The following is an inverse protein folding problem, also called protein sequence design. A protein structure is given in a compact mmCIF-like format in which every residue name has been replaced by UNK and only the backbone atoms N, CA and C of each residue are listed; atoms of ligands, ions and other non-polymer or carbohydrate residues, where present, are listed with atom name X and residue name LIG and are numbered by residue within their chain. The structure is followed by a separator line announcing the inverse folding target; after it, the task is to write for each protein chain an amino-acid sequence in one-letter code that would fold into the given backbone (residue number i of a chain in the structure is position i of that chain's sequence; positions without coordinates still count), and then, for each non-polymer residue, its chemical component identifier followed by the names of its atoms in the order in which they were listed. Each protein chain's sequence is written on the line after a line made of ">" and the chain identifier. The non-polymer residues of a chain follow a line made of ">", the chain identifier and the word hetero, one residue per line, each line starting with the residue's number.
data_IF_461214294351
#
_entry.id   IF_461214294351
#
_cell.length_a   1.000
_cell.length_b   1.000
_cell.length_c   1.000
_cell.angle_alpha   90.00
_cell.angle_beta   90.00
_cell.angle_gamma   90.00
#
_symmetry.space_group_name_H-M   'P 1'
#
loop_
_entity.id
_entity.type
_entity.pdbx_description
1 polymer ?
#
# COMPACT_ATOMS: atom_id res chain seq x y z
N UNK A 1 3.79 1.59 -15.09
CA UNK A 1 4.73 0.79 -14.85
C UNK A 1 5.67 1.03 -16.09
N UNK A 2 5.24 0.57 -17.54
CA UNK A 2 6.30 0.62 -18.63
C UNK A 2 6.69 1.90 -19.09
N UNK A 3 6.48 3.37 -18.55
CA UNK A 3 6.90 4.32 -18.68
C UNK A 3 8.09 4.44 -17.88
N UNK A 4 7.83 4.03 -16.65
CA UNK A 4 9.19 4.14 -15.54
C UNK A 4 10.04 3.24 -15.60
N UNK A 5 10.13 2.22 -16.23
CA UNK A 5 11.29 1.11 -16.83
C UNK A 5 11.64 1.73 -18.01
N UNK A 6 10.97 2.31 -19.34
CA UNK A 6 11.78 3.08 -20.42
C UNK A 6 12.64 4.37 -19.94
N UNK A 7 12.01 5.36 -18.28
CA UNK A 7 12.90 6.29 -18.10
C UNK A 7 13.92 5.53 -17.90
N UNK A 8 14.35 4.71 -16.69
CA UNK A 8 15.38 4.24 -15.98
C UNK A 8 15.99 3.33 -17.49
N UNK A 9 15.94 2.93 -18.58
CA UNK A 9 16.31 2.58 -19.75
C UNK A 9 17.22 3.55 -20.39
N UNK A 10 16.77 4.83 -20.22
CA UNK A 10 17.10 6.11 -21.01
C UNK A 10 17.93 6.55 -19.80
N UNK A 11 17.89 6.97 -18.71
CA UNK A 11 18.76 7.89 -17.73
C UNK A 11 20.06 7.24 -17.79
N UNK A 12 21.00 8.44 -17.76
CA UNK A 12 22.36 8.01 -18.22
C UNK A 12 23.24 8.37 -16.76
N UNK A 13 21.98 8.36 -15.77
CA UNK A 13 22.58 8.11 -14.39
C UNK A 13 22.97 6.74 -13.60
N UNK A 14 21.90 6.06 -14.42
CA UNK A 14 21.16 4.63 -13.49
C UNK A 14 22.26 4.06 -15.01
N UNK A 15 22.86 3.24 -13.97
CA UNK A 15 23.03 1.46 -14.64
C UNK A 15 22.17 0.57 -14.62
N UNK A 16 21.07 0.39 -15.52
CA UNK A 16 20.06 0.26 -15.47
C UNK A 16 19.87 -1.68 -15.18
N UNK A 17 21.27 -2.24 -15.98
CA UNK A 17 21.67 -3.54 -15.37
C UNK A 17 22.14 -3.87 -13.67
N UNK A 18 22.83 -2.96 -13.84
CA UNK A 18 23.62 -3.69 -12.20
C UNK A 18 23.10 -2.64 -11.23
N UNK A 19 22.49 -1.53 -11.36
CA UNK A 19 22.38 -1.12 -10.00
C UNK A 19 20.95 -1.36 -8.97
N UNK A 20 20.54 -1.86 -8.06
CA UNK A 20 19.26 -2.08 -6.96
C UNK A 20 18.26 -1.07 -7.35
N UNK A 21 17.04 -1.28 -7.86
CA UNK A 21 16.07 -0.44 -7.77
C UNK A 21 15.12 -0.49 -6.98
N UNK A 22 15.08 -0.11 -5.82
CA UNK A 22 13.29 0.23 -4.96
C UNK A 22 12.30 0.62 -5.70
N UNK A 23 11.03 -0.43 -5.85
CA UNK A 23 10.05 0.10 -6.53
C UNK A 23 9.02 0.13 -5.49
N UNK A 24 7.84 1.67 -4.89
CA UNK A 24 6.72 1.09 -4.04
C UNK A 24 6.11 1.46 -5.05
N UNK A 25 4.92 0.58 -4.95
CA UNK A 25 3.76 0.12 -5.36
C UNK A 25 2.45 0.39 -4.50
N UNK A 26 1.51 1.69 -5.33
CA UNK A 26 0.66 1.70 -4.60
C UNK A 26 -0.76 2.22 -5.07
N UNK A 27 -1.56 1.47 -5.46
CA UNK A 27 -2.40 1.81 -6.26
C UNK A 27 -3.88 1.13 -5.65
N UNK A 28 -5.07 1.20 -6.68
CA UNK A 28 -6.39 0.49 -6.33
C UNK A 28 -7.45 1.38 -5.84
N UNK A 29 -7.23 2.57 -5.29
CA UNK A 29 -7.86 3.56 -4.50
C UNK A 29 -9.14 4.34 -5.54
N UNK A 30 -8.25 4.50 -6.71
CA UNK A 30 -9.69 5.11 -7.60
C UNK A 30 -10.42 4.08 -8.03
N UNK A 31 -10.37 2.63 -7.97
CA UNK A 31 -11.54 1.55 -8.41
C UNK A 31 -12.03 1.82 -7.32
N UNK A 32 -11.77 1.90 -5.60
CA UNK A 32 -12.78 1.84 -4.37
C UNK A 32 -13.57 2.62 -4.56
N UNK A 33 -12.80 4.54 -4.87
CA UNK A 33 -13.43 5.64 -4.73
C UNK A 33 -14.16 6.21 -5.62
N UNK A 34 -14.21 5.43 -7.27
CA UNK A 34 -15.12 5.97 -8.27
C UNK A 34 -15.20 4.59 -9.02
N UNK A 35 -14.65 4.14 -9.18
CA UNK A 35 -14.32 2.74 -10.31
C UNK A 35 -16.23 2.19 -9.80
N UNK A 36 -15.75 1.52 -8.80
CA UNK A 36 -16.81 0.25 -8.21
C UNK A 36 -18.51 0.73 -8.67
N UNK A 37 -18.86 2.11 -8.63
CA UNK A 37 -20.10 2.51 -8.23
C UNK A 37 -20.39 2.46 -9.82
N UNK A 38 -19.94 2.09 -10.86
CA UNK A 38 -19.81 2.24 -12.33
C UNK A 38 -19.88 1.40 -13.05
N UNK A 39 -18.70 0.33 -12.76
CA UNK A 39 -18.35 -1.39 -12.97
C UNK A 39 -17.73 -2.07 -11.69
N UNK A 40 -18.54 -2.92 -11.10
CA UNK A 40 -18.63 -3.83 -9.88
C UNK A 40 -17.27 -4.74 -10.56
N UNK A 41 -18.08 -5.08 -11.77
CA UNK A 41 -17.24 -6.20 -12.71
C UNK A 41 -15.68 -5.55 -12.86
N UNK A 42 -15.52 -4.56 -12.91
CA UNK A 42 -13.93 -3.92 -13.38
C UNK A 42 -13.23 -3.61 -12.10
N UNK A 43 -14.07 -3.65 -11.27
CA UNK A 43 -13.37 -2.93 -9.93
C UNK A 43 -13.73 -3.69 -8.74
N UNK A 44 -13.92 -4.87 -9.27
CA UNK A 44 -13.87 -6.14 -7.97
C UNK A 44 -12.26 -6.58 -7.86
N UNK A 45 -12.27 -7.17 -6.39
CA UNK A 45 -11.16 -7.46 -5.83
C UNK A 45 -10.36 -8.53 -6.68
N UNK A 46 -11.08 -9.64 -7.58
CA UNK A 46 -10.08 -10.45 -8.41
C UNK A 46 -9.52 -10.04 -9.70
N UNK A 47 -10.55 -8.62 -10.37
CA UNK A 47 -9.66 -7.80 -11.20
C UNK A 47 -8.62 -6.51 -11.30
N UNK A 48 -9.42 -6.27 -9.82
CA UNK A 48 -7.84 -5.54 -9.21
C UNK A 48 -6.20 -6.38 -9.10
N UNK A 49 -6.90 -7.89 -8.75
CA UNK A 49 -5.81 -8.40 -8.61
C UNK A 49 -5.08 -9.07 -9.74
N UNK A 50 -6.08 -9.04 -10.85
CA UNK A 50 -5.71 -9.37 -12.13
C UNK A 50 -4.43 -8.77 -12.85
N UNK A 51 -4.77 -7.64 -12.64
CA UNK A 51 -4.41 -5.89 -13.22
C UNK A 51 -3.07 -5.36 -12.37
N UNK A 52 -3.27 -6.13 -11.25
CA UNK A 52 -1.89 -5.87 -9.95
C UNK A 52 -0.97 -7.15 -10.47
N UNK A 53 -1.07 -8.41 -11.01
CA UNK A 53 -0.18 -9.54 -11.38
C UNK A 53 0.33 -9.19 -12.69
N UNK A 54 -0.60 -8.07 -14.07
CA UNK A 54 0.11 -7.90 -14.98
C UNK A 54 1.17 -7.32 -14.90
N UNK A 55 1.37 -6.20 -14.07
CA UNK A 55 2.13 -5.25 -13.44
C UNK A 55 3.12 -5.65 -12.92
N UNK A 56 2.82 -6.91 -11.93
CA UNK A 56 4.33 -7.35 -11.12
C UNK A 56 5.15 -7.88 -12.23
N UNK A 57 4.17 -9.20 -13.29
CA UNK A 57 4.98 -9.82 -14.24
C UNK A 57 5.67 -9.43 -15.02
N UNK A 58 5.05 -7.87 -15.42
CA UNK A 58 5.80 -6.84 -16.30
C UNK A 58 7.59 -6.47 -15.93
N UNK A 59 7.42 -6.01 -14.52
CA UNK A 59 8.43 -5.59 -13.71
C UNK A 59 9.46 -6.53 -13.53
N UNK A 60 9.24 -7.75 -13.41
CA UNK A 60 9.95 -9.29 -13.49
C UNK A 60 10.59 -9.68 -14.38
N UNK A 61 9.74 -9.03 -15.51
CA UNK A 61 10.20 -9.42 -16.64
C UNK A 61 11.51 -8.73 -17.25
N UNK A 62 11.15 -7.58 -17.01
CA UNK A 62 12.11 -6.02 -17.97
C UNK A 62 13.03 -5.15 -16.97
N UNK A 63 12.56 -5.71 -15.57
CA UNK A 63 13.66 -4.74 -14.28
C UNK A 63 14.45 -5.82 -13.81
N UNK A 64 15.77 -5.40 -14.18
CA UNK A 64 16.93 -6.84 -13.01
C UNK A 64 17.23 -5.76 -11.93
N UNK A 65 17.54 -6.89 -10.66
CA UNK A 65 17.86 -6.39 -9.46
C UNK A 65 17.10 -4.85 -9.21
N UNK A 66 15.96 -5.88 -8.59
CA UNK A 66 14.77 -5.06 -8.16
C UNK A 66 13.60 -5.47 -6.83
N UNK A 67 13.43 -4.53 -6.07
CA UNK A 67 12.54 -4.91 -4.83
C UNK A 67 11.76 -4.26 -5.41
N UNK A 68 10.06 -4.90 -5.21
CA UNK A 68 8.87 -3.87 -5.16
C UNK A 68 8.74 -4.60 -3.91
N UNK A 69 8.29 -2.88 -3.13
CA UNK A 69 7.48 -3.31 -2.06
C UNK A 69 5.81 -2.69 -2.59
N UNK A 70 5.17 -3.59 -2.35
CA UNK A 70 3.31 -3.80 -2.37
C UNK A 70 3.05 -2.52 -1.56
N UNK A 71 2.68 -1.68 -0.77
CA UNK A 71 1.67 -0.84 -0.41
C UNK A 71 0.30 -1.94 -1.13
N UNK A 72 -0.41 -2.64 -0.02
CA UNK A 72 -2.03 -2.91 0.09
C UNK A 72 -2.79 -1.82 -0.40
N UNK A 73 -3.77 -1.67 -0.89
CA UNK A 73 -4.89 -0.70 -0.99
C UNK A 73 -5.19 -0.06 0.09
N UNK A 74 -5.28 0.94 -0.47
CA UNK A 74 -5.68 2.10 0.73
C UNK A 74 -7.19 1.94 1.20
N UNK A 75 -7.38 1.78 3.05
CA UNK A 75 -9.14 1.92 2.73
C UNK A 75 -9.38 3.44 2.76
N UNK A 76 -10.18 3.94 1.31
CA UNK A 76 -10.34 4.87 1.49
C UNK A 76 -11.66 5.34 1.92
N UNK A 77 -11.89 4.85 3.27
CA UNK A 77 -12.99 4.92 4.18
C UNK A 77 -12.33 6.20 4.92
N UNK A 78 -11.43 6.26 5.09
CA UNK A 78 -10.12 7.24 5.83
C UNK A 78 -10.62 8.31 5.33
N UNK A 79 -10.73 9.09 4.36
CA UNK A 79 -11.27 10.45 3.60
C UNK A 79 -12.39 11.00 4.17
N UNK A 80 -13.28 10.11 5.02
CA UNK A 80 -14.93 10.24 5.64
C UNK A 80 -14.72 9.99 7.32
N UNK A 81 -13.16 9.49 7.49
CA UNK A 81 -13.31 9.38 9.28
C UNK A 81 -11.92 10.03 9.78
N UNK A 82 -11.99 11.34 8.87
CA UNK A 82 -10.96 12.75 9.93
C UNK A 82 -12.00 13.91 9.80
N UNK A 83 -12.14 14.44 10.40
CA UNK A 83 -12.60 16.02 10.83
C UNK A 83 -12.91 16.65 9.58
N UNK A 84 -14.18 16.87 9.16
CA UNK A 84 -14.70 17.48 7.48
C UNK A 84 -14.90 19.02 7.24
N UNK A 85 -14.18 19.95 7.26
CA UNK A 85 -14.40 20.62 6.99
C UNK A 85 -15.64 21.05 5.56
N UNK A 86 -15.88 21.83 5.35
CA UNK A 86 -17.05 22.40 4.01
C UNK A 86 -16.28 22.22 3.10
N UNK A 87 -14.89 22.42 2.42
CA UNK A 87 -14.38 22.44 1.71
C UNK A 87 -13.97 20.97 1.74
N UNK A 88 -13.56 19.97 2.52
CA UNK A 88 -13.64 18.85 1.86
C UNK A 88 -14.98 18.18 2.15
N UNK A 89 -15.97 18.62 2.34
CA UNK A 89 -17.60 18.31 1.88
C UNK A 89 -17.56 17.84 0.15
N UNK A 90 -17.32 19.54 -0.17
CA UNK A 90 -17.48 20.27 -1.44
C UNK A 90 -16.65 18.55 -2.55
N UNK A 91 -15.19 19.22 -2.09
CA UNK A 91 -14.38 18.56 -3.15
C UNK A 91 -14.11 17.12 -3.07
N UNK A 92 -14.48 16.21 -1.78
CA UNK A 92 -14.68 15.29 -1.90
C UNK A 92 -15.32 14.05 -3.18
N UNK A 93 -16.62 14.94 -3.55
CA UNK A 93 -17.41 14.28 -4.71
C UNK A 93 -17.03 14.08 -6.22
N UNK A 94 -15.54 14.88 -6.02
CA UNK A 94 -15.04 14.69 -6.94
C UNK A 94 -13.57 13.83 -7.34
N UNK A 95 -13.47 13.24 -6.07
CA UNK A 95 -12.34 12.66 -5.90
C UNK A 95 -12.67 10.90 -5.44
N UNK A 96 -13.83 10.93 -4.92
CA UNK A 96 -14.60 9.48 -4.23
C UNK A 96 -15.86 9.53 -4.45
N UNK A 97 -16.26 9.48 -5.75
CA UNK A 97 -18.05 9.64 -6.23
C UNK A 97 -19.11 8.42 -5.97
N UNK A 98 -17.98 7.31 -5.34
CA UNK A 98 -19.33 6.25 -4.72
C UNK A 98 -19.77 7.02 -3.36
N UNK A 99 -19.24 7.94 -2.48
CA UNK A 99 -19.90 7.63 -1.36
C UNK A 99 -20.38 8.87 -1.20
N UNK A 100 -20.96 9.68 -2.64
CA UNK A 100 -22.22 10.35 -2.66
C UNK A 100 -23.01 10.36 -3.42
N UNK A 101 -23.20 8.89 -3.94
CA UNK A 101 -24.46 8.38 -4.89
C UNK A 101 -26.06 8.70 -4.50
N UNK A 102 -26.84 8.60 -4.60
CA UNK A 102 -28.19 9.25 -3.80
C UNK A 102 -28.61 7.65 -4.10
N UNK A 103 -29.06 7.09 -2.93
CA UNK A 103 -29.33 5.73 -2.96
C UNK A 103 -29.93 5.45 -0.94
N UNK A 104 -30.11 4.31 -0.59
CA UNK A 104 -30.58 3.59 0.36
C UNK A 104 -29.00 2.79 0.40
N UNK A 105 -28.14 2.22 -0.15
CA UNK A 105 -27.03 1.38 0.14
C UNK A 105 -26.08 2.13 1.44
N UNK A 106 -25.82 1.48 2.09
CA UNK A 106 -24.44 1.66 3.11
C UNK A 106 -23.23 1.43 2.16
N UNK A 107 -22.60 2.78 1.79
CA UNK A 107 -21.53 2.94 0.77
C UNK A 107 -20.24 2.60 1.96
N UNK A 108 -20.50 2.80 3.07
CA UNK A 108 -19.56 2.81 4.38
C UNK A 108 -19.33 1.31 4.28
N UNK A 109 -20.18 0.17 4.36
CA UNK A 109 -20.55 -1.31 4.83
C UNK A 109 -19.21 -1.84 3.23
N UNK A 110 -20.25 -1.08 2.30
CA UNK A 110 -19.63 -2.13 0.51
C UNK A 110 -18.05 -1.70 0.33
N UNK A 111 -17.64 -0.44 0.72
CA UNK A 111 -16.44 0.05 0.33
C UNK A 111 -14.91 -0.94 1.39
N UNK A 112 -15.80 -0.88 2.65
CA UNK A 112 -14.80 -1.16 3.59
C UNK A 112 -14.41 -2.92 3.38
N UNK A 113 -15.44 -3.30 3.13
CA UNK A 113 -15.54 -4.90 2.88
C UNK A 113 -14.80 -5.21 1.53
N UNK A 114 -15.34 -4.20 0.33
CA UNK A 114 -14.09 -4.53 -1.27
C UNK A 114 -12.74 -3.71 -0.77
N UNK A 115 -12.25 -3.47 0.00
CA UNK A 115 -11.12 -3.16 0.44
C UNK A 115 -10.45 -4.19 1.42
N UNK A 116 -11.06 -5.07 2.05
CA UNK A 116 -10.79 -6.10 2.69
C UNK A 116 -10.27 -7.16 1.33
N UNK A 117 -11.65 -7.62 0.70
CA UNK A 117 -11.14 -8.30 -0.10
C UNK A 117 -9.97 -7.86 -1.63
N UNK A 118 -9.67 -7.18 -1.37
CA UNK A 118 -8.69 -6.20 -2.69
C UNK A 118 -7.48 -6.90 -1.31
N UNK A 119 -7.38 -6.13 -0.46
CA UNK A 119 -5.82 -6.42 0.33
C UNK A 119 -5.60 -7.96 0.62
N UNK A 120 -6.56 -8.44 0.88
CA UNK A 120 -6.63 -10.37 0.94
C UNK A 120 -6.23 -10.92 -0.84
N UNK A 121 -6.65 -10.45 -1.66
CA UNK A 121 -6.10 -11.00 -3.60
C UNK A 121 -5.37 -10.21 -3.16
N UNK A 122 -4.40 -9.06 -2.54
CA UNK A 122 -2.96 -8.53 -2.79
C UNK A 122 -1.96 -9.47 -1.93
N UNK A 123 -2.43 -9.84 -1.18
CA UNK A 123 -1.70 -10.49 -0.12
C UNK A 123 -1.89 -12.37 -0.89
N UNK A 124 -2.40 -12.31 -1.23
CA UNK A 124 -2.58 -14.33 -1.79
C UNK A 124 -1.93 -14.14 -3.25
N UNK A 125 -1.75 -13.08 -3.75
CA UNK A 125 -1.02 -12.76 -4.86
C UNK A 125 0.35 -13.09 -4.67
N UNK A 126 1.15 -12.03 -3.56
CA UNK A 126 2.25 -12.03 -3.52
C UNK A 126 2.94 -12.94 -2.60
N UNK A 127 1.85 -13.35 -1.33
CA UNK A 127 2.58 -15.06 -0.85
C UNK A 127 2.37 -16.21 -1.60
N UNK A 128 1.80 -16.32 -2.66
CA UNK A 128 1.94 -17.12 -3.84
C UNK A 128 3.33 -17.95 -4.06
N UNK A 129 4.28 -17.33 -3.34
CA UNK A 129 5.90 -17.55 -4.30
C UNK A 129 6.08 -17.14 -5.20
N UNK A 130 5.40 -16.31 -5.76
CA UNK A 130 5.21 -16.72 -7.63
C UNK A 130 6.50 -15.73 -7.52
N UNK A 131 7.01 -14.53 -7.37
CA UNK A 131 7.61 -13.32 -7.06
C UNK A 131 9.23 -13.87 -5.89
N UNK A 132 9.24 -14.93 -5.70
CA UNK A 132 10.73 -15.19 -4.66
C UNK A 132 11.16 -16.26 -5.45
N UNK A 133 11.24 -16.23 -6.35
CA UNK A 133 12.28 -17.65 -7.43
C UNK A 133 13.16 -16.99 -7.84
N UNK A 134 13.33 -16.04 -8.02
CA UNK A 134 15.02 -15.19 -8.85
C UNK A 134 15.18 -14.34 -7.39
N UNK A 135 16.86 -14.47 -7.94
CA UNK A 135 18.11 -14.12 -6.51
C UNK A 135 17.68 -12.25 -6.81
N UNK A 136 17.61 -11.66 -8.35
CA UNK A 136 17.66 -10.18 -8.63
C UNK A 136 16.26 -9.33 -8.86
N UNK A 137 15.13 -10.53 -8.25
CA UNK A 137 13.75 -9.75 -8.17
C UNK A 137 13.13 -10.23 -7.28
N UNK A 138 12.18 -9.42 -6.72
CA UNK A 138 11.39 -9.76 -5.32
C UNK A 138 9.87 -8.65 -5.15
N UNK A 139 9.08 -9.36 -4.67
CA UNK A 139 8.01 -8.22 -4.47
C UNK A 139 7.67 -8.58 -2.53
N UNK A 140 7.61 -7.97 -2.26
CA UNK A 140 7.28 -7.51 -0.66
C UNK A 140 6.29 -6.76 0.05
N UNK A 141 5.57 -7.51 0.47
CA UNK A 141 4.19 -6.87 1.01
C UNK A 141 4.29 -5.79 1.99
N UNK A 142 4.01 -4.82 2.25
CA UNK A 142 4.27 -3.71 3.23
C UNK A 142 2.98 -3.72 3.49
N UNK A 143 2.55 -3.93 4.99
CA UNK A 143 1.20 -3.51 5.20
C UNK A 143 0.51 -3.02 6.30
N UNK A 144 1.58 -1.56 6.14
CA UNK A 144 1.61 -0.44 7.64
C UNK A 144 0.44 0.44 6.89
N UNK A 145 -0.38 0.34 5.63
CA UNK A 145 -1.27 1.27 5.65
C UNK A 145 -2.66 0.35 5.80
N UNK A 146 -2.99 -0.80 6.19
CA UNK A 146 -3.50 -1.43 6.65
C UNK A 146 -4.37 -0.96 8.34
N UNK A 147 -3.12 -0.28 9.12
CA UNK A 147 -3.28 0.54 10.32
C UNK A 147 -4.35 1.39 10.20
N UNK A 148 -4.92 1.96 9.07
CA UNK A 148 -5.87 2.63 8.88
C UNK A 148 -7.09 2.37 8.21
N UNK A 149 -7.05 1.29 8.35
CA UNK A 149 -8.30 0.43 8.24
C UNK A 149 -9.69 0.73 8.74
N UNK A 150 -10.51 0.43 8.53
CA UNK A 150 -12.21 0.57 9.43
C UNK A 150 -12.29 -0.34 10.00
N UNK A 151 -12.36 -0.32 11.16
CA UNK A 151 -12.46 -1.55 12.81
C UNK A 151 -13.62 -2.21 12.21
N UNK A 152 -13.09 -3.37 12.70
CA UNK A 152 -14.59 -4.38 12.00
C UNK A 152 -15.80 -4.42 12.85
N UNK A 153 -15.76 -4.11 13.95
CA UNK A 153 -16.74 -3.43 14.67
C UNK A 153 -17.34 -2.62 13.86
N UNK A 154 -19.11 -2.53 13.64
CA UNK A 154 -19.94 -1.60 12.84
C UNK A 154 -20.21 -0.16 14.08
N UNK A 155 -20.16 -0.96 15.11
CA UNK A 155 -20.33 0.45 15.81
C UNK A 155 -19.28 1.60 15.59
N UNK A 156 -18.41 1.48 15.74
CA UNK A 156 -16.68 1.98 15.11
C UNK A 156 -16.27 2.63 13.81
N UNK A 157 -17.25 1.98 13.02
CA UNK A 157 -16.80 2.29 11.48
C UNK A 157 -16.11 3.66 11.18
N UNK A 158 -16.84 4.49 12.00
CA UNK A 158 -16.82 5.79 11.77
C UNK A 158 -15.92 7.36 12.71
N UNK A 159 -15.43 5.95 13.08
CA UNK A 159 -14.27 6.52 14.26
C UNK A 159 -13.30 7.06 13.79
N UNK A 160 -12.67 8.39 13.81
CA UNK A 160 -11.77 9.10 13.42
C UNK A 160 -10.44 8.32 13.57
N UNK A 161 -9.86 8.19 12.63
CA UNK A 161 -8.37 7.55 12.41
C UNK A 161 -7.48 8.12 12.43
N UNK A 162 -7.16 9.14 11.82
CA UNK A 162 -6.10 10.11 11.76
C UNK A 162 -6.35 12.10 11.83
N UNK A 163 -5.53 12.77 12.78
CA UNK A 163 -5.81 13.75 12.74
C UNK A 163 -5.83 14.44 11.47
N UNK A 164 -6.62 15.61 11.26
CA UNK A 164 -6.75 16.49 10.00
C UNK A 164 -5.76 16.88 9.43
N UNK A 165 -4.74 17.12 10.15
CA UNK A 165 -2.97 17.84 9.92
C UNK A 165 -2.30 16.87 8.64
N UNK A 166 -3.01 15.41 8.80
CA UNK A 166 -2.06 14.60 7.86
C UNK A 166 -2.51 14.06 6.61
N UNK A 167 -3.85 15.08 6.24
CA UNK A 167 -4.29 15.26 5.13
C UNK A 167 -4.39 16.55 4.47
N UNK A 168 -4.91 16.85 3.34
CA UNK A 168 -4.81 18.30 2.55
C UNK A 168 -6.23 18.88 2.50
N UNK A 169 -6.54 19.87 2.55
CA UNK A 169 -7.37 20.51 2.50
C UNK A 169 -8.81 20.13 1.97
N UNK A 170 -8.52 18.93 0.86
CA UNK A 170 -9.48 18.47 0.33
C UNK A 170 -10.09 16.85 0.90
N UNK A 171 -9.22 16.86 2.51
CA UNK A 171 -9.08 15.47 3.05
C UNK A 171 -8.82 14.46 2.53
N UNK A 172 -8.49 14.20 1.51
CA UNK A 172 -8.15 13.69 0.17
C UNK A 172 -7.17 12.69 0.37
N UNK A 173 -6.31 13.94 -0.29
CA UNK A 173 -4.61 12.97 -0.29
C UNK A 173 -3.80 14.07 0.54
N UNK A 174 -2.82 13.26 0.90
CA UNK A 174 -1.79 13.07 2.29
C UNK A 174 -1.33 14.50 1.93
N UNK A 175 -0.88 15.13 3.30
CA UNK A 175 -0.34 16.47 3.91
C UNK A 175 1.49 15.89 3.74
N UNK A 176 1.59 16.95 3.58
CA UNK A 176 3.54 16.60 3.74
C UNK A 176 3.72 16.27 5.08
N UNK A 177 3.27 16.23 6.20
CA UNK A 177 2.85 15.39 7.34
C UNK A 177 2.24 14.09 7.32
N UNK A 178 1.22 13.74 6.42
CA UNK A 178 0.84 12.55 5.88
C UNK A 178 1.93 11.58 5.08
N UNK A 179 2.86 12.31 4.02
CA UNK A 179 3.96 11.76 3.35
C UNK A 179 4.89 11.23 4.77
N UNK A 180 4.98 11.99 5.43
CA UNK A 180 6.15 11.43 6.12
C UNK A 180 5.92 10.64 7.41
N UNK A 181 4.68 10.43 7.78
CA UNK A 181 4.13 9.50 8.66
C UNK A 181 4.39 8.13 7.61
N UNK A 182 3.53 8.16 6.50
CA UNK A 182 3.68 6.78 5.43
C UNK A 182 5.34 6.38 5.07
N UNK A 183 5.78 7.45 4.90
CA UNK A 183 7.20 7.10 4.27
C UNK A 183 7.84 6.26 5.57
N UNK A 184 7.85 6.64 7.34
CA UNK A 184 8.54 6.34 7.94
C UNK A 184 7.79 4.77 8.33
N UNK A 185 6.53 4.56 8.27
CA UNK A 185 6.05 3.25 8.36
C UNK A 185 6.68 2.32 7.67
N UNK A 186 6.31 2.68 6.03
CA UNK A 186 6.75 1.68 4.70
C UNK A 186 8.57 1.64 5.18
N UNK A 187 9.48 2.47 5.83
CA UNK A 187 10.45 2.69 5.96
C UNK A 187 10.76 1.21 7.21
N UNK A 188 9.80 1.77 8.31
CA UNK A 188 9.95 0.37 9.44
C UNK A 188 9.73 -1.06 9.15
N UNK A 189 8.38 -1.25 8.66
CA UNK A 189 8.02 -2.27 7.66
C UNK A 189 9.13 -2.94 6.64
N UNK A 190 10.10 -2.24 5.73
CA UNK A 190 11.25 -3.23 5.19
C UNK A 190 12.22 -3.35 6.22
N UNK A 191 12.11 -2.97 7.21
CA UNK A 191 13.34 -3.63 8.25
C UNK A 191 12.44 -4.25 9.40
N UNK A 192 11.33 -5.12 8.57
CA UNK A 192 11.36 -6.24 10.01
C UNK A 192 10.97 -7.12 9.47
N UNK A 193 10.84 -8.82 9.68
CA UNK A 193 10.61 -9.40 9.42
C UNK A 193 9.45 -9.87 8.09
N UNK A 194 9.20 -10.30 7.32
CA UNK A 194 7.60 -10.73 6.87
C UNK A 194 7.67 -11.64 7.38
N UNK A 195 5.90 -11.81 6.99
CA UNK A 195 4.63 -12.32 8.96
C UNK A 195 4.72 -11.94 9.87
N UNK A 196 5.91 -10.71 10.13
CA UNK A 196 6.54 -9.95 11.55
C UNK A 196 6.45 -8.75 11.56
N UNK A 197 5.55 -8.05 10.89
CA UNK A 197 5.66 -7.00 10.72
C UNK A 197 4.55 -5.75 11.85
N UNK A 198 5.09 -4.51 12.43
CA UNK A 198 4.59 -3.61 13.24
C UNK A 198 2.92 -3.77 12.62
N UNK A 199 1.78 -4.27 14.13
CA UNK A 199 0.21 -4.18 13.92
C UNK A 199 -0.21 -2.91 14.39
N UNK A 200 0.38 -1.92 14.89
CA UNK A 200 0.43 -0.91 15.76
C UNK A 200 0.54 0.70 14.84
N UNK A 201 0.20 1.88 15.37
CA UNK A 201 0.25 2.93 14.47
C UNK A 201 1.53 3.89 15.32
N UNK A 202 1.80 4.75 15.01
CA UNK A 202 2.80 6.10 15.62
C UNK A 202 1.75 7.11 15.99
N UNK A 203 2.11 7.52 16.98
CA UNK A 203 1.51 8.91 17.59
C UNK A 203 1.87 10.30 16.58
N UNK A 204 3.20 10.02 16.10
CA UNK A 204 4.39 10.92 15.71
C UNK A 204 4.65 10.35 14.73
N UNK A 205 4.55 11.18 13.77
CA UNK A 205 6.32 11.24 12.54
C UNK A 205 7.63 10.93 13.27
N UNK A 206 8.57 9.64 12.91
CA UNK A 206 9.80 9.36 13.49
C UNK A 206 9.74 8.96 15.27
N UNK A 207 8.22 9.08 15.85
CA UNK A 207 8.57 8.24 17.24
C UNK A 207 8.98 7.16 17.35
N UNK A 208 9.20 6.43 16.06
CA UNK A 208 10.05 4.82 16.43
C UNK A 208 9.98 4.77 14.43
N UNK A 209 11.65 5.08 14.50
CA UNK A 209 12.76 4.72 12.77
C UNK A 209 13.52 4.06 13.35
N UNK A 210 13.45 2.31 12.34
CA UNK A 210 14.68 1.39 12.58
C UNK A 210 15.91 1.95 11.98
N UNK A 211 17.17 1.49 12.41
CA UNK A 211 18.35 1.18 11.26
C UNK A 211 18.28 -0.17 11.31
N UNK A 212 19.05 -0.49 10.03
CA UNK A 212 19.76 -1.73 9.97
C UNK A 212 20.76 -2.37 11.02
N UNK A 213 20.95 -3.34 11.63
CA UNK A 213 22.00 -4.09 12.53
C UNK A 213 23.26 -5.20 12.20
N UNK A 214 24.37 -5.29 12.23
CA UNK A 214 24.33 -6.52 12.17
C UNK A 214 24.45 -7.54 11.67
N UNK A 215 23.33 -8.25 12.45
CA UNK A 215 22.18 -9.45 12.43
C UNK A 215 21.09 -8.90 11.44
N UNK A 216 20.97 -8.04 10.46
CA UNK A 216 20.10 -7.72 10.03
C UNK A 216 20.31 -6.26 8.71
N UNK A 217 21.35 -6.61 8.52
CA UNK A 217 21.39 -5.16 7.71
C UNK A 217 21.22 -5.20 6.05
N UNK A 218 19.91 -5.96 5.85
CA UNK A 218 19.43 -5.76 4.65
C UNK A 218 17.85 -5.77 4.66
N UNK A 219 17.11 -5.03 3.94
CA UNK A 219 15.67 -5.08 3.61
C UNK A 219 15.18 -6.73 3.70
N UNK A 220 14.01 -6.83 4.70
CA UNK A 220 13.42 -7.83 4.76
C UNK A 220 13.04 -8.47 3.62
N UNK A 221 13.12 -9.58 2.97
CA UNK A 221 12.44 -10.58 1.55
C UNK A 221 11.85 -12.11 2.57
N UNK A 222 11.00 -12.45 1.60
CA UNK A 222 10.52 -13.76 2.08
C UNK A 222 11.86 -14.84 2.36
N UNK A 223 12.64 -14.82 1.37
CA UNK A 223 13.67 -15.67 1.67
C UNK A 223 14.94 -15.69 2.70
N UNK A 224 14.82 -13.92 2.70
CA UNK A 224 15.81 -13.79 4.34
C UNK A 224 15.31 -13.48 5.54
N UNK A 225 13.45 -13.49 5.46
CA UNK A 225 12.93 -13.84 6.92
C UNK A 225 13.01 -14.97 7.20
N UNK A 226 12.84 -16.09 6.95
CA UNK A 226 12.94 -17.57 6.91
C UNK A 226 14.06 -17.62 7.55
N UNK A 227 15.60 -17.30 6.67
CA UNK A 227 16.99 -17.69 7.63
C UNK A 227 16.74 -16.38 9.41
N UNK A 228 16.38 -15.12 9.13
CA UNK A 228 16.55 -14.50 10.55
C UNK A 228 15.50 -15.02 11.23
N UNK A 229 14.15 -15.59 11.29
CA UNK A 229 13.71 -16.36 12.48
C UNK A 229 14.13 -17.47 12.79
N UNK A 230 15.26 -18.08 12.09
CA UNK A 230 15.62 -19.47 12.67
C UNK A 230 17.02 -19.44 13.50
N UNK A 231 17.37 -18.08 12.77
CA UNK A 231 19.10 -17.76 13.32
C UNK A 231 19.36 -16.94 14.31
N UNK A 232 18.18 -16.15 13.76
CA UNK A 232 18.55 -14.63 14.19
C UNK A 232 19.28 -13.57 13.23
N UNK A 233 19.54 -13.89 12.53
CA UNK A 233 20.52 -13.60 11.22
C UNK A 233 19.89 -13.54 9.92
N UNK A 234 20.47 -12.98 9.21
CA UNK A 234 19.93 -12.72 7.44
C UNK A 234 20.98 -13.20 6.68
N UNK A 235 21.89 -13.85 7.23
CA UNK A 235 23.18 -14.41 6.50
C UNK A 235 23.20 -15.83 6.83
#
# INVERSE_FOLDING_TARGET
>A
ERVGVYKMKKDRAVDFYNDWKVITMFFGANDLCSGQCYDHTGASPEAHSFKLRLALDYLQENLPRALVNLVPVLDVSVSVRVKRSIMCRLLHRFFCTCFHLRGAADEMSIITDLVRGYQEAEELLVSSGRYNKKEDFTVVIQPFIKLFNAPIEPSRRYDEVIDISYVTYDCFHFSQKGHALAANLLWNNMLEPVGHKTTVGLDHVMQRFYCPTEQAPYIFTYNNSVQFLKTGRQD
#
